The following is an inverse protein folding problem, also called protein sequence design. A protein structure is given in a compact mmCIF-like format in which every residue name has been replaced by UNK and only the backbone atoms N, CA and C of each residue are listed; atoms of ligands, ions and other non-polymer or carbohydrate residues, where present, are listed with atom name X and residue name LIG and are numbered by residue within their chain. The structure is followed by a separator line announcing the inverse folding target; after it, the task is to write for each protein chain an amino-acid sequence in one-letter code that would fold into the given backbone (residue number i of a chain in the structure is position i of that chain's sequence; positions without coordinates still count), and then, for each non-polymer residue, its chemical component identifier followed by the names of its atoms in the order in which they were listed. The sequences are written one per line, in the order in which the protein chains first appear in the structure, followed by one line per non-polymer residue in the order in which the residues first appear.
data_IF_572604737261
#
_entry.id   IF_572604737261
#
_cell.length_a   1.000
_cell.length_b   1.000
_cell.length_c   1.000
_cell.angle_alpha   90.00
_cell.angle_beta   90.00
_cell.angle_gamma   90.00
#
_symmetry.space_group_name_H-M   'P 1'
#
loop_
_entity.id
_entity.type
_entity.pdbx_description
1 polymer ?
#
# COMPACT_ATOMS: atom_id res chain seq x y z
N UNK A 1 42.68 14.90 -28.87
CA UNK A 1 41.61 14.07 -29.27
C UNK A 1 41.47 13.32 -28.09
N UNK A 2 40.59 13.86 -27.21
CA UNK A 2 39.55 13.33 -25.52
C UNK A 2 38.57 12.51 -26.60
N UNK A 3 38.55 11.59 -26.35
CA UNK A 3 37.21 10.84 -26.28
C UNK A 3 36.16 10.89 -24.73
N UNK A 4 35.31 11.57 -24.67
CA UNK A 4 34.79 11.26 -23.56
C UNK A 4 33.94 9.71 -23.84
N UNK A 5 33.98 8.90 -22.90
CA UNK A 5 33.14 8.25 -22.90
C UNK A 5 31.55 8.25 -22.32
N UNK A 6 30.57 8.49 -23.59
CA UNK A 6 29.14 8.45 -23.05
C UNK A 6 29.15 7.00 -22.13
N UNK A 7 28.54 7.27 -20.60
CA UNK A 7 28.13 6.19 -19.84
C UNK A 7 26.64 6.38 -19.95
N UNK A 8 26.70 5.76 -20.93
CA UNK A 8 24.84 5.29 -20.67
C UNK A 8 24.38 5.05 -19.18
N UNK A 9 23.11 5.83 -19.19
CA UNK A 9 23.08 4.95 -17.72
C UNK A 9 22.34 4.45 -18.06
N UNK A 10 22.33 3.40 -17.88
CA UNK A 10 21.35 1.96 -17.89
C UNK A 10 20.54 2.42 -16.58
N UNK A 11 18.93 2.56 -17.77
CA UNK A 11 17.52 2.96 -16.30
C UNK A 11 17.02 1.49 -16.27
N UNK A 12 17.42 1.12 -14.88
CA UNK A 12 16.96 -0.23 -14.01
C UNK A 12 15.57 -0.16 -14.78
N UNK A 13 15.05 -1.72 -15.72
CA UNK A 13 14.41 -1.37 -16.44
C UNK A 13 12.84 -1.98 -15.88
N UNK A 14 12.30 -1.84 -14.52
CA UNK A 14 11.35 -1.83 -13.83
C UNK A 14 11.97 -1.68 -12.19
N UNK A 15 11.30 -0.47 -11.68
CA UNK A 15 11.24 -0.45 -10.32
C UNK A 15 11.03 -1.56 -9.05
N UNK A 16 11.99 -1.87 -8.54
CA UNK A 16 11.22 -3.45 -7.51
C UNK A 16 10.04 -3.32 -6.95
N UNK A 17 9.53 -4.70 -6.93
CA UNK A 17 8.09 -4.85 -6.78
C UNK A 17 7.86 -4.22 -5.23
N UNK A 18 7.49 -3.32 -4.62
CA UNK A 18 7.40 -3.02 -3.53
C UNK A 18 5.94 -2.15 -3.52
N UNK A 19 5.75 -1.82 -2.35
CA UNK A 19 4.07 -0.85 -1.62
C UNK A 19 4.56 0.02 -0.65
N UNK A 20 4.08 1.15 -0.69
CA UNK A 20 4.10 2.05 0.02
C UNK A 20 3.22 2.31 1.23
N UNK A 21 3.57 1.63 2.62
CA UNK A 21 2.88 1.65 3.79
C UNK A 21 2.03 2.90 3.85
N UNK A 22 0.78 2.50 4.80
CA UNK A 22 0.23 3.65 5.75
C UNK A 22 1.21 4.40 6.99
N UNK A 23 1.88 3.35 7.05
CA UNK A 23 3.24 3.72 8.06
C UNK A 23 4.36 4.73 7.64
N UNK A 24 3.96 4.90 6.78
CA UNK A 24 5.07 5.82 5.74
C UNK A 24 6.17 5.13 5.53
N UNK A 25 6.75 3.97 5.04
CA UNK A 25 7.64 2.85 4.45
C UNK A 25 7.65 2.52 3.20
N UNK A 26 8.13 2.35 2.98
CA UNK A 26 9.01 1.75 1.69
C UNK A 26 8.96 0.25 1.86
N UNK A 27 8.73 -1.01 1.14
CA UNK A 27 8.69 -2.49 2.20
C UNK A 27 8.82 -3.18 0.47
N UNK A 28 8.97 -4.37 0.30
CA UNK A 28 9.24 -5.20 -0.52
C UNK A 28 9.03 -6.83 0.61
N UNK A 29 9.06 -6.83 1.50
CA UNK A 29 9.05 -7.59 2.50
C UNK A 29 7.28 -7.78 2.78
N UNK A 30 6.98 -9.34 2.34
CA UNK A 30 5.12 -9.86 2.35
C UNK A 30 5.17 -10.23 3.67
N UNK A 31 6.28 -10.08 4.65
CA UNK A 31 5.57 -10.12 6.22
C UNK A 31 5.40 -8.95 7.30
N UNK A 32 6.04 -7.81 6.12
CA UNK A 32 5.76 -6.36 7.03
C UNK A 32 4.66 -6.24 6.55
N UNK A 33 4.04 -6.57 5.08
CA UNK A 33 3.02 -5.90 4.75
C UNK A 33 1.54 -6.62 5.36
N UNK A 34 2.08 -8.46 5.74
CA UNK A 34 0.82 -8.90 6.34
C UNK A 34 0.59 -7.97 7.73
N UNK A 35 1.77 -7.79 8.50
CA UNK A 35 1.81 -7.21 9.79
C UNK A 35 0.61 -5.64 10.06
N UNK A 36 1.44 -5.03 8.94
CA UNK A 36 0.74 -3.94 8.54
C UNK A 36 -0.73 -3.89 8.32
N UNK A 37 -1.07 -4.83 7.70
CA UNK A 37 -2.75 -5.18 7.45
C UNK A 37 -3.36 -5.49 8.78
N UNK A 38 -2.83 -6.28 9.71
CA UNK A 38 -3.26 -6.38 10.72
C UNK A 38 -3.37 -5.07 11.86
N UNK A 39 -2.26 -4.48 11.85
CA UNK A 39 -2.76 -3.20 12.54
C UNK A 39 -3.83 -2.27 11.83
N UNK A 40 -3.74 -2.41 10.74
CA UNK A 40 -4.78 -1.49 10.19
C UNK A 40 -6.49 -2.19 10.89
N UNK A 41 -6.52 -3.17 10.52
CA UNK A 41 -7.70 -3.39 10.50
C UNK A 41 -8.48 -4.01 12.03
N UNK A 42 -7.17 -3.82 13.16
CA UNK A 42 -7.73 -3.73 14.58
C UNK A 42 -7.51 -2.33 14.77
N UNK A 43 -6.83 -1.00 13.93
CA UNK A 43 -7.32 0.36 13.85
C UNK A 43 -8.83 0.54 13.53
N UNK A 44 -9.07 0.09 12.63
CA UNK A 44 -10.62 0.22 11.56
C UNK A 44 -11.45 -0.47 12.96
N UNK A 45 -11.57 -1.42 13.36
CA UNK A 45 -12.26 -2.04 14.39
C UNK A 45 -12.66 -1.24 15.46
N UNK A 46 -11.13 -0.42 16.23
CA UNK A 46 -11.63 0.65 17.13
C UNK A 46 -12.63 1.54 16.62
N UNK A 47 -12.26 1.92 15.69
CA UNK A 47 -13.05 3.21 14.79
C UNK A 47 -13.73 3.30 14.65
N UNK A 48 -14.04 2.03 14.20
CA UNK A 48 -15.61 1.44 14.00
C UNK A 48 -16.81 1.67 15.03
N UNK A 49 -16.02 0.72 16.07
CA UNK A 49 -16.53 0.89 17.65
C UNK A 49 -17.18 2.25 18.01
N UNK A 50 -15.67 3.22 17.71
CA UNK A 50 -16.13 4.34 18.08
C UNK A 50 -17.20 5.08 17.30
N UNK A 51 -17.51 5.24 15.97
CA UNK A 51 -18.32 5.92 15.42
C UNK A 51 -19.97 5.43 15.62
N UNK A 52 -19.58 4.09 15.42
CA UNK A 52 -21.23 3.13 16.17
C UNK A 52 -21.89 3.40 17.31
N UNK A 53 -21.13 3.80 18.51
CA UNK A 53 -21.38 4.40 19.71
C UNK A 53 -21.70 5.79 19.91
N UNK A 54 -21.35 6.90 18.50
CA UNK A 54 -21.80 8.14 18.73
C UNK A 54 -23.41 8.29 18.67
N UNK A 55 -23.58 9.06 19.25
CA UNK A 55 -25.25 10.05 19.99
C UNK A 55 -25.36 10.47 18.58
N UNK A 56 -26.64 10.02 17.74
CA UNK A 56 -27.31 10.61 16.71
C UNK A 56 -27.18 12.07 16.40
N UNK A 57 -27.38 12.81 17.23
CA UNK A 57 -26.54 14.48 17.60
C UNK A 57 -25.34 14.87 17.26
N UNK A 58 -24.62 13.68 17.21
CA UNK A 58 -23.13 14.06 16.84
C UNK A 58 -22.85 13.71 15.59
N UNK A 59 -23.76 13.54 14.28
CA UNK A 59 -23.39 13.15 12.92
C UNK A 59 -22.87 14.44 12.44
N UNK A 60 -23.16 15.43 13.03
CA UNK A 60 -22.86 17.22 12.50
C UNK A 60 -21.55 17.47 13.01
N UNK A 61 -21.05 16.50 14.09
CA UNK A 61 -19.66 17.07 14.44
C UNK A 61 -18.22 16.40 13.96
N UNK A 62 -17.51 17.62 14.11
CA UNK A 62 -16.62 17.62 13.02
C UNK A 62 -15.78 16.65 13.33
N UNK A 63 -15.58 16.11 14.77
CA UNK A 63 -14.69 15.05 15.07
C UNK A 63 -15.74 13.39 14.13
N UNK A 64 -17.03 13.35 14.49
CA UNK A 64 -17.69 12.14 13.41
C UNK A 64 -17.53 12.24 12.29
N UNK A 65 -17.49 13.20 11.32
CA UNK A 65 -17.46 13.12 10.31
C UNK A 65 -16.04 12.94 9.84
N UNK A 66 -14.65 13.00 10.57
CA UNK A 66 -13.14 13.21 10.56
C UNK A 66 -12.94 11.57 10.70
N UNK A 67 -13.74 10.97 11.44
CA UNK A 67 -13.76 9.18 12.10
C UNK A 67 -14.53 8.74 10.65
N UNK A 68 -15.43 8.93 10.43
CA UNK A 68 -16.20 8.21 9.24
C UNK A 68 -15.04 8.43 8.14
N UNK A 69 -14.54 9.78 7.69
CA UNK A 69 -13.79 9.50 6.50
C UNK A 69 -12.19 8.70 6.87
N UNK A 70 -11.56 8.75 8.14
CA UNK A 70 -10.77 8.38 8.61
C UNK A 70 -10.94 6.75 8.25
N UNK A 71 -12.38 6.29 8.64
CA UNK A 71 -12.92 4.70 8.52
C UNK A 71 -12.55 4.43 6.66
N UNK A 72 -12.81 5.15 6.10
CA UNK A 72 -13.12 5.05 4.77
C UNK A 72 -11.39 5.05 3.83
N UNK A 73 -10.79 6.07 4.28
CA UNK A 73 -9.39 5.89 4.25
C UNK A 73 -8.70 4.12 5.06
N UNK A 74 -9.06 3.84 5.74
CA UNK A 74 -8.67 2.42 6.48
C UNK A 74 -8.89 1.49 5.60
N UNK A 75 -10.22 1.80 5.26
CA UNK A 75 -10.77 0.06 4.38
C UNK A 75 -10.07 0.49 2.99
N UNK A 76 -9.62 1.28 2.11
CA UNK A 76 -8.91 1.89 0.56
C UNK A 76 -7.37 1.24 1.25
N UNK A 77 -7.06 1.66 2.21
CA UNK A 77 -5.61 1.28 2.92
C UNK A 77 -5.29 -0.31 2.40
N UNK A 78 -6.51 -1.35 3.41
CA UNK A 78 -6.35 -2.28 3.65
C UNK A 78 -6.56 -2.79 2.49
N UNK A 79 -7.60 -2.55 1.64
CA UNK A 79 -8.18 -3.24 0.03
C UNK A 79 -6.50 -3.38 -0.76
N UNK A 80 -5.95 -1.94 -0.42
CA UNK A 80 -4.55 -1.79 -1.50
C UNK A 80 -3.84 -2.80 -0.63
N UNK A 81 -3.45 -3.48 0.49
CA UNK A 81 -2.81 -4.04 1.06
C UNK A 81 -2.86 -5.50 0.46
N UNK A 82 -4.19 -5.74 0.62
CA UNK A 82 -4.87 -7.18 0.34
C UNK A 82 -4.65 -7.25 -1.37
N UNK A 83 -4.76 -6.65 -2.21
CA UNK A 83 -4.74 -6.51 -3.62
C UNK A 83 -3.00 -6.84 -3.51
N UNK A 84 -2.05 -6.06 -3.16
CA UNK A 84 -0.62 -6.22 -3.26
C UNK A 84 -0.21 -7.94 -2.91
N UNK A 85 -0.97 -8.20 -1.98
CA UNK A 85 -0.28 -9.65 -1.11
C UNK A 85 -0.75 -10.59 -2.51
N UNK A 86 -1.90 -10.37 -3.03
CA UNK A 86 -2.73 -11.58 -4.11
C UNK A 86 -1.62 -11.84 -5.46
N UNK A 87 -1.14 -10.27 -5.67
CA UNK A 87 -0.65 -10.01 -6.74
C UNK A 87 0.86 -10.88 -6.19
N UNK A 88 1.24 -10.42 -5.40
CA UNK A 88 2.41 -11.25 -4.98
C UNK A 88 2.64 -13.30 -5.49
N UNK A 89 1.31 -13.70 -4.02
CA UNK A 89 0.83 -14.64 -4.37
C UNK A 89 0.82 -15.75 -5.24
N UNK A 90 0.46 -15.00 -6.49
CA UNK A 90 -0.10 -15.44 -7.97
C UNK A 90 1.14 -15.63 -9.10
N UNK A 91 2.33 -14.82 -8.19
CA UNK A 91 3.07 -14.81 -9.21
C UNK A 91 3.09 -13.53 -10.68
N UNK A 92 1.89 -12.93 -10.50
CA UNK A 92 1.52 -11.77 -11.76
C UNK A 92 2.66 -10.70 -11.56
N UNK A 93 3.21 -10.29 -10.55
CA UNK A 93 4.24 -9.65 -10.60
C UNK A 93 5.53 -9.73 -10.89
N UNK A 94 5.57 -10.91 -11.29
CA UNK A 94 7.23 -11.98 -11.29
C UNK A 94 7.40 -12.12 -12.97
N UNK A 95 6.63 -12.17 -13.91
CA UNK A 95 6.04 -12.34 -15.40
C UNK A 95 6.24 -11.62 -16.31
N UNK A 96 7.65 -10.89 -16.61
CA UNK A 96 7.79 -10.93 -18.27
C UNK A 96 9.37 -11.78 -18.46
N UNK A 97 8.98 -12.95 -18.97
CA UNK A 97 10.66 -13.42 -18.89
C UNK A 97 11.18 -12.86 -20.27
N UNK A 98 12.39 -12.40 -20.30
CA UNK A 98 13.54 -12.14 -20.79
C UNK A 98 13.22 -13.17 -22.55
N UNK A 99 12.86 -12.85 -23.10
CA UNK A 99 12.76 -13.12 -24.28
C UNK A 99 14.00 -12.51 -24.89
N UNK A 100 15.12 -13.23 -24.96
CA UNK A 100 16.18 -12.79 -26.20
C UNK A 100 16.10 -13.67 -26.88
N UNK A 101 15.75 -13.04 -27.91
CA UNK A 101 15.66 -13.46 -29.56
C UNK A 101 17.22 -13.35 -30.02
N UNK A 102 17.51 -14.53 -30.32
CA UNK A 102 19.07 -15.22 -30.71
C UNK A 102 19.34 -14.08 -31.80
#
# INVERSE_FOLDING_TARGET
MNQQSSIEASTPDTPPPGIFLPSMIWTTDQEVVVAEKKRLLALHKQLNALVNSANPSDECATWHMMAEESLRQLDRDIDTLFDWLEATERGERRERCDRVYD
#
